data_IF_051066106166
#
_entry.id   IF_051066106166
#
_cell.length_a   1.000
_cell.length_b   1.000
_cell.length_c   1.000
_cell.angle_alpha   90.00
_cell.angle_beta   90.00
_cell.angle_gamma   90.00
#
_symmetry.space_group_name_H-M   'P 1'
#
loop_
_entity.id
_entity.type
_entity.pdbx_description
1 polymer ?
#
# COMPACT_ATOMS: atom_id res chain seq x y z
N UNK A 1 -23.61 7.50 5.17
CA UNK A 1 -22.01 7.89 4.56
C UNK A 1 -21.38 7.85 5.99
N UNK A 2 -20.07 7.68 5.98
CA UNK A 2 -19.09 7.64 7.34
C UNK A 2 -18.80 9.01 7.12
N UNK A 3 -18.99 9.51 9.08
CA UNK A 3 -18.92 10.92 8.98
C UNK A 3 -17.41 10.75 10.18
N UNK A 4 -16.29 11.58 10.29
CA UNK A 4 -15.44 11.41 10.59
C UNK A 4 -15.43 11.81 11.74
N UNK A 5 -14.55 11.98 12.88
CA UNK A 5 -14.70 12.22 14.40
C UNK A 5 -13.59 13.14 14.83
N UNK A 6 -12.01 13.04 13.86
CA UNK A 6 -11.10 14.30 13.57
C UNK A 6 -10.20 12.87 14.46
N UNK A 7 -9.95 12.10 14.52
CA UNK A 7 -9.06 10.89 14.71
C UNK A 7 -7.70 11.25 14.56
N UNK A 8 -7.84 11.89 13.62
CA UNK A 8 -6.40 11.90 12.07
C UNK A 8 -6.03 13.31 11.73
N UNK A 9 -6.15 13.89 13.09
CA UNK A 9 -6.50 15.81 12.40
C UNK A 9 -5.12 15.87 12.78
N UNK A 10 -4.46 16.72 11.43
CA UNK A 10 -3.22 17.56 11.59
C UNK A 10 -2.38 16.08 11.32
N UNK A 11 -2.68 14.84 11.05
CA UNK A 11 -1.92 13.86 10.99
C UNK A 11 -1.61 13.96 9.15
N UNK A 12 -0.85 13.03 8.52
CA UNK A 12 0.05 13.60 7.43
C UNK A 12 0.21 11.94 7.13
N UNK A 13 -0.61 11.21 6.25
CA UNK A 13 -0.88 10.13 5.38
C UNK A 13 -0.10 10.03 4.35
N UNK A 14 0.55 8.62 4.23
CA UNK A 14 1.38 7.81 2.44
C UNK A 14 0.10 7.21 2.38
N UNK A 15 -0.10 6.36 1.37
CA UNK A 15 -0.99 5.64 0.75
C UNK A 15 -0.79 5.29 -0.48
N UNK A 16 0.01 4.04 -0.66
CA UNK A 16 0.10 3.20 -1.98
C UNK A 16 -0.62 2.76 -2.66
N UNK A 17 -1.35 2.51 -3.67
CA UNK A 17 -2.08 1.77 -3.95
C UNK A 17 -3.76 2.81 -3.95
N UNK A 18 -3.59 4.26 -3.53
CA UNK A 18 -4.46 4.78 -3.16
C UNK A 18 -5.56 5.10 -4.52
N UNK A 19 -5.48 5.24 -5.39
CA UNK A 19 -6.36 5.06 -6.52
C UNK A 19 -7.79 4.15 -6.40
N UNK A 20 -7.41 2.81 -5.98
CA UNK A 20 -8.49 1.79 -6.16
C UNK A 20 -8.64 0.80 -4.98
N UNK A 21 -9.64 0.65 -4.76
CA UNK A 21 -9.85 -0.56 -3.96
C UNK A 21 -9.66 0.37 -2.26
N UNK A 22 -9.02 -1.06 -1.60
CA UNK A 22 -8.84 -1.04 -0.36
C UNK A 22 -7.85 0.17 0.04
N UNK A 23 -6.50 1.15 -0.98
CA UNK A 23 -5.70 2.13 -0.62
C UNK A 23 -6.94 3.37 -0.87
N UNK A 24 -8.30 3.48 -1.96
CA UNK A 24 -8.77 4.27 -2.14
C UNK A 24 -9.52 4.86 -1.15
N UNK A 25 -10.11 3.70 -0.17
CA UNK A 25 -11.11 3.57 0.40
C UNK A 25 -10.34 3.99 2.21
N UNK A 26 -9.19 3.17 2.41
CA UNK A 26 -8.53 4.10 3.30
C UNK A 26 -7.72 5.61 3.25
N UNK A 27 -7.23 5.93 2.02
CA UNK A 27 -7.13 7.54 1.62
C UNK A 27 -8.47 8.28 2.08
N UNK A 28 -9.67 7.77 1.38
CA UNK A 28 -11.01 8.78 1.96
C UNK A 28 -11.15 9.25 3.48
N UNK A 29 -10.60 7.65 4.04
CA UNK A 29 -11.19 7.57 5.20
C UNK A 29 -10.20 8.26 6.36
N UNK A 30 -8.75 7.80 6.33
CA UNK A 30 -7.98 9.01 6.71
C UNK A 30 -8.35 10.56 6.47
N UNK A 31 -8.52 11.35 5.48
CA UNK A 31 -9.07 12.65 5.08
C UNK A 31 -10.28 13.01 5.34
N UNK A 32 -11.29 11.75 6.29
CA UNK A 32 -12.57 11.95 6.72
C UNK A 32 -12.63 12.22 8.36
N UNK A 33 -10.83 11.53 8.71
CA UNK A 33 -10.95 11.95 10.17
C UNK A 33 -9.96 13.19 10.38
N UNK A 34 -9.31 13.70 9.05
CA UNK A 34 -8.69 15.00 9.29
C UNK A 34 -7.64 15.07 8.99
N UNK A 35 -6.81 13.71 8.45
CA UNK A 35 -5.76 13.65 7.59
C UNK A 35 -5.21 14.36 6.32
N UNK A 36 -4.02 14.79 6.34
CA UNK A 36 -3.64 15.33 4.71
C UNK A 36 -3.09 14.34 3.89
N UNK A 37 -2.97 13.93 2.93
CA UNK A 37 -3.12 12.25 2.31
C UNK A 37 -2.22 12.49 1.19
N UNK A 38 -1.17 11.58 0.98
CA UNK A 38 -0.44 11.32 -0.34
C UNK A 38 -0.75 10.24 -0.87
N UNK A 39 -0.96 10.18 -2.74
CA UNK A 39 -1.45 8.63 -3.12
C UNK A 39 -0.32 8.64 -3.71
N UNK A 40 0.35 7.18 -4.00
CA UNK A 40 1.08 6.64 -5.40
C UNK A 40 0.21 5.67 -6.17
N UNK A 41 0.73 5.72 -7.29
CA UNK A 41 -0.72 5.23 -8.06
C UNK A 41 0.51 5.33 -9.36
N UNK A 42 -0.23 4.25 -10.29
CA UNK A 42 0.65 4.39 -11.85
C UNK A 42 0.20 4.99 -12.38
N UNK A 43 0.88 5.60 -13.55
CA UNK A 43 0.89 6.88 -13.76
C UNK A 43 -0.04 6.65 -15.18
N UNK A 44 -0.43 5.49 -15.52
CA UNK A 44 -2.12 5.47 -16.45
C UNK A 44 -3.30 5.59 -15.52
N UNK A 45 -3.36 5.47 -14.05
CA UNK A 45 -4.14 5.73 -13.00
C UNK A 45 -4.72 7.08 -12.94
N UNK A 46 -4.27 8.10 -13.60
CA UNK A 46 -3.94 9.12 -13.32
C UNK A 46 -5.94 9.73 -13.05
N UNK A 47 -6.15 9.57 -13.84
CA UNK A 47 -7.91 9.78 -13.63
C UNK A 47 -8.50 9.34 -12.39
N UNK A 48 -7.96 8.14 -11.80
CA UNK A 48 -9.01 7.48 -10.91
C UNK A 48 -8.03 8.21 -9.33
N UNK A 49 -6.95 8.68 -9.70
CA UNK A 49 -6.48 9.25 -8.52
C UNK A 49 -6.79 10.96 -8.09
N UNK A 50 -6.91 11.49 -9.26
CA UNK A 50 -7.64 12.56 -9.05
C UNK A 50 -8.86 12.22 -8.47
N UNK A 51 -10.10 11.75 -9.39
CA UNK A 51 -11.20 11.54 -8.50
C UNK A 51 -11.02 11.29 -6.58
N UNK A 52 -9.76 10.64 -6.68
CA UNK A 52 -9.83 10.22 -4.72
C UNK A 52 -9.18 11.89 -4.33
N UNK A 53 -8.57 12.04 -4.96
CA UNK A 53 -7.87 13.89 -4.41
C UNK A 53 -8.70 14.93 -4.29
N UNK A 54 -10.09 14.59 -5.70
CA UNK A 54 -10.68 15.65 -5.14
C UNK A 54 -12.25 15.24 -3.78
N UNK A 55 -12.12 13.59 -3.61
CA UNK A 55 -12.87 13.54 -2.68
C UNK A 55 -12.21 13.65 -1.32
N UNK A 56 -10.90 13.58 -1.40
CA UNK A 56 -9.89 14.48 -0.19
C UNK A 56 -10.06 15.84 0.31
N UNK A 57 -10.02 16.31 -0.90
CA UNK A 57 -10.28 18.14 -1.45
C UNK A 57 -11.09 18.42 -0.50
N UNK A 58 -12.79 17.66 -0.71
CA UNK A 58 -13.65 17.93 -0.36
C UNK A 58 -13.99 17.70 1.50
N UNK A 59 -13.50 17.12 1.54
CA UNK A 59 -13.25 16.72 2.99
C UNK A 59 -12.32 17.72 4.32
N UNK A 60 -12.07 19.33 2.94
CA UNK A 60 -11.15 20.13 3.45
C UNK A 60 -9.26 19.75 3.39
N UNK A 61 -9.42 18.78 3.29
CA UNK A 61 -7.49 18.31 3.45
C UNK A 61 -6.71 18.63 2.29
N UNK A 62 -5.55 18.10 2.48
CA UNK A 62 -4.54 18.27 1.34
C UNK A 62 -4.44 17.02 0.69
N UNK A 63 -4.42 16.93 -0.53
CA UNK A 63 -4.27 15.60 -1.23
C UNK A 63 -2.97 15.84 -2.50
N UNK A 64 -1.82 14.95 -2.23
CA UNK A 64 -0.59 15.17 -3.13
C UNK A 64 -0.74 13.88 -4.10
N UNK A 65 -0.47 13.76 -5.08
CA UNK A 65 -0.36 13.00 -6.15
C UNK A 65 1.04 13.02 -6.31
N UNK A 66 1.54 11.48 -6.52
CA UNK A 66 2.92 11.06 -6.48
C UNK A 66 3.09 9.77 -7.43
N UNK A 67 2.80 10.05 -8.70
CA UNK A 67 2.67 9.03 -9.95
C UNK A 67 3.59 8.16 -9.77
N UNK A 68 4.02 6.70 -9.63
CA UNK A 68 4.95 6.28 -9.96
C UNK A 68 4.90 4.16 -10.07
N UNK A 69 5.70 3.59 -10.67
CA UNK A 69 5.96 2.13 -10.52
C UNK A 69 6.84 1.93 -9.02
N UNK A 70 6.18 1.36 -8.40
CA UNK A 70 7.20 1.05 -7.21
C UNK A 70 8.18 -0.25 -7.18
N UNK A 71 8.07 -0.83 -8.02
CA UNK A 71 8.62 -1.96 -8.65
C UNK A 71 10.25 -1.21 -8.74
N UNK A 72 10.71 0.35 -9.30
CA UNK A 72 12.00 1.22 -9.55
C UNK A 72 12.11 1.48 -7.77
N UNK A 73 13.35 0.82 -7.39
CA UNK A 73 14.15 1.48 -6.34
C UNK A 73 14.64 2.81 -6.00
N UNK A 74 14.67 3.69 -7.24
CA UNK A 74 15.16 4.72 -7.59
C UNK A 74 13.70 5.70 -7.41
N UNK A 75 12.32 5.48 -8.12
CA UNK A 75 11.15 5.77 -7.39
C UNK A 75 10.85 5.54 -6.03
N UNK A 76 10.97 4.59 -5.39
CA UNK A 76 10.12 4.00 -4.33
C UNK A 76 11.02 5.22 -3.31
N UNK A 77 12.16 5.26 -3.08
CA UNK A 77 13.73 6.49 -2.80
C UNK A 77 12.27 8.18 -2.82
N UNK A 78 12.19 8.24 -4.32
CA UNK A 78 12.39 9.92 -4.59
C UNK A 78 10.52 9.42 -3.72
N UNK A 79 9.27 8.77 -3.92
CA UNK A 79 8.57 8.88 -3.52
C UNK A 79 8.36 9.09 -1.92
N UNK A 80 9.69 8.68 -1.01
CA UNK A 80 9.72 8.92 0.37
C UNK A 80 9.79 10.43 0.66
N UNK A 81 10.77 11.07 -0.06
CA UNK A 81 11.20 12.71 -0.04
C UNK A 81 10.01 13.59 -0.35
N UNK A 82 9.46 13.21 -1.27
CA UNK A 82 8.28 14.27 -2.31
C UNK A 82 7.30 14.05 -1.31
N UNK A 83 6.83 13.06 -0.39
CA UNK A 83 5.55 12.67 0.59
C UNK A 83 6.18 13.44 1.97
N UNK A 84 7.34 13.59 2.44
CA UNK A 84 7.73 14.28 3.27
C UNK A 84 7.67 16.03 3.02
N UNK A 85 8.32 16.38 2.04
CA UNK A 85 8.43 17.59 1.66
C UNK A 85 6.90 18.25 1.08
N UNK A 86 6.38 17.81 0.40
CA UNK A 86 5.11 17.94 0.02
C UNK A 86 4.47 18.30 1.33
N UNK A 87 3.63 16.93 2.03
CA UNK A 87 2.96 16.88 3.51
C UNK A 87 4.15 17.99 4.49
N UNK A 88 4.61 18.00 4.34
CA UNK A 88 6.10 18.22 5.55
C UNK A 88 5.81 17.54 7.02
N UNK A 89 6.28 16.17 6.75
CA UNK A 89 6.14 15.36 7.53
C UNK A 89 5.69 14.08 6.94
N UNK A 90 5.61 12.84 7.88
CA UNK A 90 5.06 11.33 7.95
C UNK A 90 4.40 10.68 8.94
N UNK A 91 3.16 10.91 9.37
CA UNK A 91 2.88 10.11 10.30
C UNK A 91 2.06 8.66 10.01
N UNK A 92 1.61 8.47 8.80
CA UNK A 92 1.18 7.28 8.61
C UNK A 92 1.49 6.71 7.49
N UNK A 93 1.49 5.47 7.31
CA UNK A 93 2.14 5.00 5.66
C UNK A 93 1.11 3.19 5.73
N UNK A 94 0.11 3.95 4.73
CA UNK A 94 -0.59 2.59 4.30
C UNK A 94 0.13 1.94 3.53
N UNK A 95 0.63 0.97 3.17
CA UNK A 95 1.50 0.22 1.87
C UNK A 95 0.71 -0.98 1.30
N UNK A 96 -0.32 -0.49 0.37
CA UNK A 96 -1.37 -1.33 0.19
C UNK A 96 -1.04 -1.95 -1.67
N UNK A 97 -0.57 -0.74 -1.92
CA UNK A 97 -0.39 -1.69 -3.18
C UNK A 97 0.26 -3.05 -3.67
N UNK A 98 0.10 -3.35 -4.55
CA UNK A 98 -0.05 -5.20 -4.78
C UNK A 98 -0.35 -5.53 -5.94
N UNK A 99 0.67 -6.48 -6.43
CA UNK A 99 0.50 -7.03 -7.82
C UNK A 99 0.28 -8.31 -7.52
N UNK A 100 -0.62 -8.94 -8.98
CA UNK A 100 -1.14 -10.35 -8.37
C UNK A 100 -1.40 -10.67 -9.97
N UNK A 101 -1.12 -12.10 -10.38
CA UNK A 101 -1.09 -12.44 -11.28
C UNK A 101 -1.69 -14.41 -11.35
N UNK A 102 -3.07 -14.44 -11.77
CA UNK A 102 -3.14 -16.07 -11.32
C UNK A 102 -2.61 -17.09 -12.50
N UNK A 103 -1.92 -17.93 -12.22
CA UNK A 103 -1.18 -18.93 -13.17
C UNK A 103 -1.35 -20.37 -12.34
N UNK A 104 -1.88 -21.23 -13.67
CA UNK A 104 -2.45 -22.91 -13.39
C UNK A 104 -1.22 -23.48 -12.50
N UNK A 105 -0.26 -23.43 -13.78
CA UNK A 105 0.74 -24.55 -13.64
C UNK A 105 2.24 -23.15 -13.20
N UNK A 106 3.15 -23.78 -12.23
CA UNK A 106 4.17 -22.96 -11.69
C UNK A 106 5.15 -22.82 -12.76
N UNK A 107 5.47 -24.24 -13.60
CA UNK A 107 6.12 -23.89 -14.79
C UNK A 107 5.70 -22.69 -16.02
N UNK A 108 4.55 -22.27 -15.88
CA UNK A 108 4.56 -21.04 -16.73
C UNK A 108 4.62 -19.70 -15.80
N UNK A 109 5.10 -20.01 -14.68
CA UNK A 109 5.44 -18.60 -13.91
C UNK A 109 6.84 -17.78 -14.51
N UNK A 110 6.61 -17.19 -15.79
CA UNK A 110 8.01 -16.71 -16.04
C UNK A 110 8.87 -15.95 -14.90
N UNK A 111 10.36 -15.87 -15.08
CA UNK A 111 11.34 -14.98 -14.13
C UNK A 111 10.75 -13.62 -14.34
N UNK A 112 10.37 -12.58 -15.27
CA UNK A 112 9.76 -11.72 -15.26
C UNK A 112 8.38 -11.59 -14.60
N UNK A 113 7.10 -11.83 -14.77
CA UNK A 113 6.51 -12.00 -13.40
C UNK A 113 6.70 -12.34 -12.02
N UNK A 114 7.95 -13.34 -12.00
CA UNK A 114 8.21 -13.11 -10.58
C UNK A 114 8.64 -12.47 -10.28
N UNK A 115 9.93 -12.02 -10.78
CA UNK A 115 10.68 -10.64 -10.33
C UNK A 115 9.95 -9.63 -9.94
N UNK A 116 8.40 -9.03 -11.17
CA UNK A 116 8.21 -8.26 -11.32
C UNK A 116 6.88 -7.97 -9.77
N UNK A 117 6.62 -9.00 -9.38
CA UNK A 117 5.58 -9.84 -8.14
C UNK A 117 6.29 -9.30 -7.01
N UNK A 118 7.79 -9.70 -6.87
CA UNK A 118 8.48 -9.68 -5.69
C UNK A 118 8.71 -8.31 -5.48
N UNK A 119 9.05 -7.41 -6.62
CA UNK A 119 9.85 -6.49 -6.52
C UNK A 119 8.28 -5.02 -6.42
N UNK A 120 7.23 -4.96 -6.83
CA UNK A 120 5.94 -4.66 -6.44
C UNK A 120 5.64 -4.79 -4.86
N UNK A 121 5.44 -6.12 -4.47
CA UNK A 121 4.86 -6.59 -2.97
C UNK A 121 6.57 -6.78 -2.38
N UNK A 122 7.24 -6.83 -2.37
CA UNK A 122 7.96 -6.67 -1.40
C UNK A 122 9.27 -6.02 -1.23
N UNK A 123 9.66 -5.78 -2.13
CA UNK A 123 10.75 -5.25 -2.18
C UNK A 123 11.32 -3.79 -1.87
N UNK A 124 9.91 -3.01 -2.29
CA UNK A 124 9.53 -1.57 -2.31
C UNK A 124 9.27 -1.66 -0.84
N UNK A 125 8.54 -2.55 0.09
CA UNK A 125 8.91 -2.23 1.63
C UNK A 125 9.48 -2.28 2.09
N UNK A 126 11.06 -2.70 1.76
CA UNK A 126 12.11 -2.44 2.20
C UNK A 126 12.78 -1.25 1.99
N UNK A 127 12.41 -0.89 0.50
CA UNK A 127 13.14 0.52 -0.16
C UNK A 127 12.33 1.69 0.52
N UNK A 128 11.16 1.74 0.76
CA UNK A 128 10.49 2.66 1.39
C UNK A 128 10.57 2.64 3.07
N UNK A 129 10.72 1.39 3.41
CA UNK A 129 11.39 1.90 4.92
C UNK A 129 12.36 2.30 5.06
N UNK A 130 13.57 1.44 4.44
CA UNK A 130 15.10 2.37 4.69
C UNK A 130 15.08 4.10 4.59
N UNK A 131 14.46 4.55 3.44
CA UNK A 131 14.44 5.68 3.11
C UNK A 131 13.56 6.56 4.29
N UNK A 132 12.46 5.96 4.76
CA UNK A 132 11.42 6.38 5.54
C UNK A 132 12.23 6.77 6.99
N UNK A 133 12.40 5.32 7.53
CA UNK A 133 12.72 5.25 8.57
C UNK A 133 13.65 6.22 9.85
N UNK A 134 14.87 7.22 8.89
CA UNK A 134 15.35 8.31 9.80
C UNK A 134 14.74 9.26 9.57
N UNK A 135 13.18 9.70 9.04
CA UNK A 135 13.08 10.86 8.90
C UNK A 135 11.12 10.82 10.08
N UNK A 136 10.79 9.82 10.44
CA UNK A 136 9.80 8.90 11.41
C UNK A 136 10.26 9.60 12.42
N UNK A 137 8.76 9.84 13.13
CA UNK A 137 9.09 10.32 14.48
C UNK A 137 8.20 9.30 15.36
N UNK A 138 8.54 9.36 16.56
CA UNK A 138 7.73 8.64 17.68
C UNK A 138 6.20 8.62 17.54
N UNK A 139 5.38 7.81 17.75
CA UNK A 139 3.62 7.95 17.47
C UNK A 139 3.42 7.51 15.54
N UNK A 140 4.42 7.34 14.53
CA UNK A 140 4.17 6.84 13.21
C UNK A 140 3.85 5.65 13.07
N UNK A 141 2.84 5.15 12.41
CA UNK A 141 2.15 3.97 12.49
C UNK A 141 2.39 3.32 10.72
N UNK A 142 2.93 2.36 10.50
CA UNK A 142 3.23 1.86 9.28
C UNK A 142 2.28 0.86 9.47
N UNK A 143 1.47 0.41 7.94
CA UNK A 143 0.57 -0.88 7.93
C UNK A 143 0.87 -1.23 6.54
N UNK A 144 1.23 -2.65 6.31
CA UNK A 144 1.44 -3.46 5.28
C UNK A 144 0.18 -4.12 5.00
N UNK A 145 -0.08 -4.14 3.56
CA UNK A 145 -1.29 -5.01 3.45
C UNK A 145 -0.30 -6.59 2.62
N UNK A 146 -1.22 -7.82 3.79
CA UNK A 146 -0.56 -9.11 3.37
C UNK A 146 -2.02 -9.44 2.56
N UNK A 147 -2.70 -10.96 2.96
CA UNK A 147 -3.76 -12.07 2.66
C UNK A 147 -4.42 -12.76 3.17
N UNK A 148 -4.95 -13.18 2.97
CA UNK A 148 -5.39 -14.73 3.76
C UNK A 148 -4.69 -15.70 2.65
N UNK A 149 -4.13 -15.47 1.43
CA UNK A 149 -3.39 -16.47 0.85
C UNK A 149 -2.42 -16.08 1.40
N UNK A 150 -1.64 -15.25 2.32
CA UNK A 150 -0.37 -16.12 3.01
C UNK A 150 -0.70 -16.74 4.47
N UNK A 151 -1.77 -17.34 4.63
CA UNK A 151 -2.31 -18.94 5.32
C UNK A 151 -3.01 -19.55 4.79
N UNK A 152 -3.72 -19.18 3.51
CA UNK A 152 -4.70 -20.39 3.13
C UNK A 152 -4.32 -20.35 1.13
N UNK A 153 -2.96 -20.55 0.70
CA UNK A 153 -2.35 -20.16 -0.63
C UNK A 153 -3.98 -21.28 -1.68
N UNK A 154 -4.15 -20.28 -2.37
CA UNK A 154 -5.12 -20.94 -3.92
C UNK A 154 -3.64 -21.37 -4.70
N UNK A 155 -4.32 -22.89 -5.37
CA UNK A 155 -3.12 -23.18 -6.20
C UNK A 155 -2.83 -22.51 -7.48
N UNK A 156 -3.28 -21.44 -7.64
CA UNK A 156 -2.92 -20.64 -8.99
C UNK A 156 -2.34 -19.31 -8.67
N UNK A 157 -1.81 -18.98 -7.40
CA UNK A 157 -1.45 -17.85 -6.87
C UNK A 157 0.07 -17.91 -6.18
N UNK A 158 0.96 -19.04 -7.02
CA UNK A 158 2.10 -19.04 -5.86
C UNK A 158 2.73 -18.27 -5.29
N UNK A 159 3.16 -17.59 -6.72
CA UNK A 159 4.40 -16.36 -6.32
C UNK A 159 3.61 -15.53 -5.36
N UNK A 160 2.46 -15.05 -5.68
CA UNK A 160 1.52 -13.93 -4.93
C UNK A 160 1.72 -14.29 -3.36
N UNK A 161 0.88 -15.39 -3.25
CA UNK A 161 1.09 -16.27 -1.72
C UNK A 161 2.91 -15.84 -1.19
N UNK A 162 3.17 -16.54 -1.64
CA UNK A 162 4.82 -16.18 -1.21
C UNK A 162 4.86 -15.04 -0.94
N UNK A 163 4.77 -13.94 -1.64
CA UNK A 163 5.24 -12.51 -1.33
C UNK A 163 4.30 -12.11 -0.28
N UNK A 164 3.02 -12.41 -0.11
CA UNK A 164 1.88 -11.80 1.03
C UNK A 164 2.33 -12.41 2.32
N UNK A 165 2.82 -13.80 2.50
CA UNK A 165 3.57 -14.39 3.72
C UNK A 165 5.16 -13.81 3.80
N UNK A 166 5.94 -13.43 3.28
CA UNK A 166 6.80 -12.25 3.03
C UNK A 166 7.12 -11.46 3.66
N UNK A 167 5.72 -10.32 3.52
CA UNK A 167 5.21 -9.00 3.84
C UNK A 167 5.32 -9.38 5.68
N UNK A 168 4.18 -10.33 6.11
CA UNK A 168 4.29 -10.58 7.53
C UNK A 168 5.30 -10.84 7.98
N UNK A 169 6.57 -11.52 7.47
CA UNK A 169 7.38 -11.85 7.94
C UNK A 169 8.22 -10.08 8.41
N UNK A 170 8.55 -9.62 6.96
CA UNK A 170 8.85 -7.88 7.19
C UNK A 170 7.50 -7.17 8.26
N UNK A 171 7.08 -7.35 7.99
CA UNK A 171 6.59 -6.09 8.91
C UNK A 171 6.59 -6.77 11.00
N UNK A 172 6.52 -8.28 11.16
CA UNK A 172 6.71 -8.62 12.46
C UNK A 172 8.12 -8.27 13.13
N UNK A 173 9.14 -8.04 11.76
CA UNK A 173 10.77 -8.19 12.15
C UNK A 173 10.96 -6.39 12.54
N UNK A 174 10.41 -5.86 11.38
CA UNK A 174 10.28 -4.39 11.85
C UNK A 174 9.65 -4.20 12.55
N UNK A 175 8.59 -4.16 13.30
CA UNK A 175 7.93 -3.87 13.98
C UNK A 175 9.03 -3.93 15.58
N UNK A 176 9.39 -5.03 16.06
CA UNK A 176 10.74 -5.40 16.70
C UNK A 176 11.63 -4.42 16.88
N UNK A 177 12.50 -3.77 15.50
CA UNK A 177 12.80 -3.26 15.28
C UNK A 177 13.05 -1.95 15.49
N UNK A 178 11.86 -1.12 15.37
CA UNK A 178 11.34 -0.09 15.51
C UNK A 178 10.47 0.46 16.74
N UNK A 179 10.02 -0.35 17.78
CA UNK A 179 9.30 -0.80 18.94
C UNK A 179 9.94 0.57 19.80
N UNK A 180 11.42 0.66 19.73
CA UNK A 180 12.25 1.26 20.47
C UNK A 180 12.10 2.90 20.43
N UNK A 181 11.83 3.20 18.96
CA UNK A 181 11.20 4.49 18.40
C UNK A 181 10.34 5.11 18.57
N UNK A 182 9.66 4.07 19.66
CA UNK A 182 7.87 4.51 19.16
C UNK A 182 6.92 4.45 18.51
N UNK A 183 7.51 3.34 16.88
CA UNK A 183 6.92 3.66 15.46
C UNK A 183 5.84 2.03 15.59
N UNK A 184 5.00 2.21 15.35
CA UNK A 184 4.60 1.10 15.38
C UNK A 184 4.28 0.45 13.60
N UNK A 185 4.40 -0.85 13.65
CA UNK A 185 4.11 -1.49 12.28
C UNK A 185 3.47 -2.65 12.15
N UNK A 186 1.97 -2.70 11.89
CA UNK A 186 1.33 -3.60 11.64
C UNK A 186 1.07 -4.07 10.31
N UNK A 187 0.17 -5.34 10.48
CA UNK A 187 0.13 -5.71 9.11
C UNK A 187 -1.67 -6.46 8.83
N UNK A 188 -2.18 -6.04 8.00
CA UNK A 188 -3.70 -6.54 8.05
C UNK A 188 -3.71 -7.73 6.67
N UNK A 189 -4.44 -8.95 6.42
CA UNK A 189 -4.74 -9.83 6.12
C UNK A 189 -5.96 -9.78 4.93
N UNK A 190 -6.11 -8.76 4.31
CA UNK A 190 -7.84 -9.04 3.76
C UNK A 190 -8.14 -10.69 3.57
N UNK A 191 -9.41 -10.78 3.32
CA UNK A 191 -9.70 -12.08 2.67
C UNK A 191 -10.23 -11.09 1.28
N UNK A 192 -11.50 -12.19 0.26
CA UNK A 192 -12.09 -11.64 -0.73
C UNK A 192 -12.31 -10.42 -0.79
N UNK A 193 -12.21 -9.63 -1.26
CA UNK A 193 -12.63 -7.98 -1.41
C UNK A 193 -12.86 -7.91 -3.06
N UNK A 194 -13.95 -7.34 -3.48
CA UNK A 194 -14.21 -6.58 -4.27
C UNK A 194 -13.70 -5.58 -4.67
N UNK A 195 -12.43 -5.79 -5.64
CA UNK A 195 -11.74 -4.57 -6.16
C UNK A 195 -10.88 -4.78 -7.37
N UNK A 196 -10.22 -4.42 -8.48
CA UNK A 196 -9.60 -4.21 -9.36
C UNK A 196 -8.79 -5.54 -9.06
N UNK A 197 -8.18 -5.64 -8.41
CA UNK A 197 -7.06 -6.49 -8.11
C UNK A 197 -7.62 -7.87 -8.69
N UNK A 198 -9.03 -7.91 -8.14
CA UNK A 198 -9.77 -9.63 -8.27
C UNK A 198 -9.44 -9.77 -9.50
N UNK A 199 -10.40 -8.47 -10.61
CA UNK A 199 -10.51 -9.07 -11.73
C UNK A 199 -9.39 -9.05 -13.07
N UNK A 200 -8.43 -7.98 -13.10
CA UNK A 200 -7.47 -8.39 -13.69
C UNK A 200 -6.31 -9.28 -13.26
N UNK A 201 -6.34 -9.67 -11.96
CA UNK A 201 -5.00 -10.56 -11.27
C UNK A 201 -6.04 -12.14 -11.68
N UNK A 202 -7.17 -12.01 -12.14
CA UNK A 202 -7.51 -13.51 -12.56
C UNK A 202 -8.15 -14.50 -11.48
N UNK A 203 -8.34 -13.66 -10.45
CA UNK A 203 -9.21 -14.45 -9.76
C UNK A 203 -10.58 -15.04 -9.69
N UNK A 204 -11.32 -14.08 -10.54
CA UNK A 204 -12.31 -14.45 -10.77
C UNK A 204 -12.41 -15.65 -11.83
N UNK A 205 -13.35 -17.03 -10.98
CA UNK A 205 -13.53 -18.13 -11.80
C UNK A 205 -15.27 -18.17 -11.67
N UNK A 206 -15.92 -18.49 -13.17
CA UNK A 206 -17.00 -18.35 -13.09
C UNK A 206 -17.81 -19.17 -12.22
N UNK A 207 -17.28 -19.44 -11.18
CA UNK A 207 -17.86 -20.61 -10.24
C UNK A 207 -17.57 -20.36 -8.89
N UNK A 208 -17.53 -18.81 -8.37
CA UNK A 208 -17.31 -18.09 -6.85
C UNK A 208 -18.69 -17.45 -7.16
#
# INVERSE_FOLDING_TARGET
SYHGCNRLRGRKALVTGGDWGIGRAAAIAYAREGADVALNYLPEEQSDAEEVAELIRKEGRKAVLLPGDLSDEVFCKKLIRDALEKLGGLDIMALVAGKQVAVEDIRDITTEQLTKTFEVNVFSLFWIAKEALPHLKPGTSIITCSSIQAYQPGKNLVDYASTKAAIIAFSRSLAKQVAPKGIRVNVVAPGPIWTALQVTGGQLQKDL
#
